data_IF_810404786144
#
_entry.id   IF_810404786144
#
_cell.length_a   1.000
_cell.length_b   1.000
_cell.length_c   1.000
_cell.angle_alpha   90.00
_cell.angle_beta   90.00
_cell.angle_gamma   90.00
#
_symmetry.space_group_name_H-M   'P 1'
#
loop_
_entity.id
_entity.type
_entity.pdbx_description
1 polymer ?
#
# COMPACT_ATOMS: atom_id res chain seq x y z
N UNK A 1 -4.94 -17.61 18.61
CA UNK A 1 -5.71 -16.55 18.03
C UNK A 1 -4.55 -15.99 17.11
N UNK A 2 -4.52 -14.92 16.14
CA UNK A 2 -3.67 -14.53 14.91
C UNK A 2 -2.56 -13.56 15.38
N UNK A 3 -2.39 -13.16 14.77
CA UNK A 3 -1.33 -11.78 15.01
C UNK A 3 -1.21 -10.81 14.04
N UNK A 4 -1.33 -9.71 14.11
CA UNK A 4 -1.00 -8.12 13.17
C UNK A 4 0.76 -8.02 14.13
N UNK A 5 1.40 -8.69 13.02
CA UNK A 5 2.90 -8.38 13.40
C UNK A 5 3.75 -7.10 12.80
N UNK A 6 3.35 -6.66 11.64
CA UNK A 6 3.73 -5.50 10.30
C UNK A 6 2.79 -4.62 9.87
N UNK A 7 3.06 -3.15 10.14
CA UNK A 7 2.32 -2.37 9.72
C UNK A 7 3.32 -1.63 8.74
N UNK A 8 2.64 -0.87 7.46
CA UNK A 8 3.52 -0.13 6.82
C UNK A 8 3.13 0.46 5.38
N UNK A 9 3.03 1.71 5.25
CA UNK A 9 3.48 2.86 4.25
C UNK A 9 4.54 2.15 3.44
N UNK A 10 3.96 2.00 2.00
CA UNK A 10 5.11 1.37 1.28
C UNK A 10 4.90 2.17 -0.51
N UNK A 11 5.97 2.53 -1.62
CA UNK A 11 5.89 2.88 -2.39
C UNK A 11 5.13 1.84 -2.98
N UNK A 12 4.79 2.32 -4.63
CA UNK A 12 4.89 0.99 -5.80
C UNK A 12 4.85 1.33 -6.96
N UNK A 13 6.33 2.53 -7.00
CA UNK A 13 6.39 3.16 -8.00
C UNK A 13 6.58 2.43 -8.81
N UNK A 14 6.21 2.39 -10.57
CA UNK A 14 5.92 1.97 -11.59
C UNK A 14 7.61 2.04 -12.06
N UNK A 15 8.79 2.93 -11.50
CA UNK A 15 9.91 2.86 -11.92
C UNK A 15 11.08 2.14 -11.48
N UNK A 16 10.58 1.11 -9.86
CA UNK A 16 11.14 0.29 -9.43
C UNK A 16 11.39 -0.77 -10.41
N UNK A 17 10.42 -1.31 -11.25
CA UNK A 17 10.51 -1.87 -12.34
C UNK A 17 11.30 -1.80 -13.49
N UNK A 18 11.25 -0.06 -13.84
CA UNK A 18 11.98 0.64 -14.86
C UNK A 18 13.69 0.28 -14.60
N UNK A 19 13.71 0.58 -13.45
CA UNK A 19 15.32 0.32 -12.62
C UNK A 19 16.11 -1.03 -13.00
N UNK A 20 15.42 -2.07 -12.57
CA UNK A 20 16.02 -3.19 -12.92
C UNK A 20 16.77 -3.61 -14.53
N UNK A 21 15.63 -2.97 -15.39
CA UNK A 21 15.85 -3.39 -16.93
C UNK A 21 17.64 -2.48 -17.36
N UNK A 22 17.75 -3.09 -18.29
CA UNK A 22 19.24 -2.24 -18.98
C UNK A 22 18.50 -1.08 -19.60
N UNK A 23 19.27 0.22 -19.28
CA UNK A 23 19.34 1.62 -20.15
C UNK A 23 19.64 2.60 -19.29
N UNK A 24 18.66 3.88 -19.76
CA UNK A 24 19.41 4.80 -18.80
C UNK A 24 19.05 4.99 -17.45
N UNK A 25 17.94 4.44 -17.23
CA UNK A 25 17.06 4.72 -15.92
C UNK A 25 17.70 2.94 -14.81
N UNK A 26 18.45 2.36 -15.50
CA UNK A 26 19.30 0.98 -14.34
C UNK A 26 19.83 1.82 -12.79
N UNK A 27 19.18 1.14 -11.92
CA UNK A 27 19.49 1.60 -10.68
C UNK A 27 18.46 2.82 -9.92
N UNK A 28 18.01 3.87 -11.06
CA UNK A 28 17.57 4.66 -10.32
C UNK A 28 16.33 4.85 -9.19
N UNK A 29 15.57 3.50 -8.68
CA UNK A 29 15.01 3.13 -7.76
C UNK A 29 16.08 2.16 -6.60
N UNK A 30 16.83 1.82 -6.72
CA UNK A 30 17.85 0.75 -5.47
C UNK A 30 17.40 1.08 -4.72
N UNK A 31 17.26 2.25 -3.52
CA UNK A 31 16.91 2.44 -2.63
C UNK A 31 15.60 2.16 -2.15
N UNK A 32 14.41 2.63 -3.11
CA UNK A 32 13.35 2.18 -2.75
C UNK A 32 13.32 0.57 -2.43
N UNK A 33 14.09 -0.26 -3.89
CA UNK A 33 13.84 -1.39 -4.11
C UNK A 33 14.57 -2.38 -2.55
N UNK A 34 15.82 -2.21 -1.80
CA UNK A 34 16.47 -2.20 -1.15
C UNK A 34 15.62 -1.70 -0.04
N UNK A 35 14.52 -1.02 0.60
CA UNK A 35 13.44 -1.03 1.06
C UNK A 35 12.38 -1.75 1.53
N UNK A 36 12.24 -2.30 0.07
CA UNK A 36 10.88 -3.38 0.49
C UNK A 36 11.58 -4.64 0.47
N UNK A 37 12.95 -4.69 -0.36
CA UNK A 37 14.08 -5.89 0.37
C UNK A 37 14.14 -6.20 1.92
N UNK A 38 14.16 -5.00 2.53
CA UNK A 38 14.23 -5.18 4.44
C UNK A 38 13.05 -5.30 4.62
N UNK A 39 12.08 -4.76 4.49
CA UNK A 39 10.68 -4.99 4.84
C UNK A 39 10.22 -6.45 4.76
N UNK A 40 10.57 -7.09 3.57
CA UNK A 40 10.10 -8.68 2.80
C UNK A 40 11.22 -9.16 4.18
N UNK A 41 12.49 -9.28 4.35
CA UNK A 41 13.38 -9.85 5.58
C UNK A 41 12.59 -9.90 7.02
N UNK A 42 12.07 -7.88 6.98
CA UNK A 42 11.23 -8.32 8.34
C UNK A 42 10.41 -9.18 8.32
N UNK A 43 9.27 -9.58 7.54
CA UNK A 43 8.46 -10.40 7.48
C UNK A 43 8.65 -11.79 7.86
N UNK A 44 9.95 -11.97 6.93
CA UNK A 44 10.57 -13.93 7.26
C UNK A 44 10.86 -13.55 8.77
N UNK A 45 11.27 -12.44 9.46
CA UNK A 45 11.81 -12.87 10.70
C UNK A 45 10.82 -12.75 11.48
N UNK A 46 9.64 -12.09 11.75
CA UNK A 46 8.68 -12.42 12.17
C UNK A 46 7.40 -13.30 12.19
N UNK A 47 7.68 -14.20 11.12
CA UNK A 47 6.89 -15.51 10.80
C UNK A 47 5.76 -15.16 10.12
N UNK A 48 5.82 -13.83 9.19
CA UNK A 48 4.57 -13.73 8.99
C UNK A 48 4.34 -14.61 7.34
N UNK A 49 3.35 -15.21 7.54
CA UNK A 49 2.70 -16.13 6.68
C UNK A 49 1.68 -15.22 5.49
N UNK A 50 0.84 -14.04 5.72
CA UNK A 50 0.26 -13.82 4.76
C UNK A 50 0.77 -12.30 4.76
N UNK A 51 0.20 -11.44 3.70
CA UNK A 51 0.78 -9.80 3.52
C UNK A 51 -0.64 -9.55 2.60
N UNK A 52 -1.20 -8.89 3.59
CA UNK A 52 -2.46 -7.80 3.30
C UNK A 52 -2.34 -7.01 2.41
N UNK A 53 -2.26 -5.98 1.15
CA UNK A 53 -2.13 -4.91 0.84
C UNK A 53 -3.69 -3.63 0.51
N UNK A 54 -3.76 -3.19 0.91
CA UNK A 54 -4.49 -1.69 0.66
C UNK A 54 -3.88 -1.35 -0.47
N UNK A 55 -4.43 -1.53 -1.54
CA UNK A 55 -3.90 -1.39 -2.92
C UNK A 55 -4.49 0.26 -3.87
N UNK A 56 -4.10 1.28 -4.05
CA UNK A 56 -4.72 2.51 -4.23
C UNK A 56 -4.55 2.16 -5.65
N UNK A 57 -4.33 0.96 -6.47
CA UNK A 57 -4.76 1.13 -7.92
C UNK A 57 -5.54 0.36 -8.27
N UNK A 58 -6.02 -0.56 -7.45
CA UNK A 58 -7.40 -1.30 -7.61
C UNK A 58 -8.75 -0.25 -7.44
N UNK A 59 -9.25 0.51 -8.42
CA UNK A 59 -10.58 1.29 -8.35
C UNK A 59 -11.89 0.70 -7.81
N UNK A 60 -12.57 1.02 -7.35
CA UNK A 60 -13.84 0.77 -7.44
C UNK A 60 -15.22 1.17 -7.35
N UNK A 61 -16.24 1.74 -8.08
CA UNK A 61 -17.20 2.51 -7.88
C UNK A 61 -18.54 2.40 -6.72
N UNK A 62 -18.35 0.88 -5.52
CA UNK A 62 -18.87 0.67 -4.89
C UNK A 62 -18.49 -0.13 -4.13
N UNK A 63 -18.74 -0.13 -2.89
CA UNK A 63 -17.98 -0.65 -1.19
C UNK A 63 -16.60 -0.79 -1.67
N UNK A 64 -15.89 -1.94 -0.73
CA UNK A 64 -14.58 -2.29 -0.38
C UNK A 64 -14.53 -3.81 -1.29
N UNK A 65 -13.60 -4.18 -2.11
CA UNK A 65 -13.51 -5.15 -2.20
C UNK A 65 -12.03 -6.29 -1.90
N UNK A 66 -12.51 -7.66 -1.61
CA UNK A 66 -10.99 -8.40 -1.26
C UNK A 66 -10.95 -8.65 -2.10
N UNK A 67 -9.64 -9.38 -3.00
CA UNK A 67 -9.44 -9.85 -3.82
C UNK A 67 -8.34 -11.16 -2.91
N UNK A 68 -9.03 -12.39 -2.86
CA UNK A 68 -8.69 -13.55 -2.08
C UNK A 68 -8.48 -14.97 -2.90
N UNK A 69 -8.30 -15.08 -4.20
CA UNK A 69 -8.13 -16.16 -4.77
C UNK A 69 -7.08 -17.09 -4.44
N UNK A 70 -7.01 -18.12 -3.93
CA UNK A 70 -5.96 -19.24 -4.11
C UNK A 70 -5.04 -18.98 -4.59
N UNK A 71 -4.91 -18.60 -5.64
CA UNK A 71 -3.55 -18.04 -6.46
C UNK A 71 -4.08 -17.30 -7.80
N UNK A 72 -3.04 -16.08 -7.50
CA UNK A 72 -2.49 -15.24 -8.38
C UNK A 72 -1.57 -15.76 -9.28
N UNK A 73 -1.44 -15.65 -10.45
CA UNK A 73 -0.46 -16.00 -11.92
C UNK A 73 -0.87 -15.38 -12.82
N UNK A 74 0.36 -14.85 -14.09
CA UNK A 74 0.03 -14.08 -15.19
C UNK A 74 1.19 -13.12 -15.41
N UNK A 75 0.98 -12.66 -16.45
CA UNK A 75 2.40 -11.79 -17.23
C UNK A 75 1.46 -10.30 -17.08
N UNK A 76 1.64 -9.12 -16.16
CA UNK A 76 1.27 -8.19 -16.10
C UNK A 76 1.95 -6.74 -16.69
N UNK A 77 0.78 -5.92 -17.68
CA UNK A 77 1.48 -4.70 -18.36
C UNK A 77 0.34 -3.69 -18.04
N UNK A 78 1.23 -3.00 -17.83
CA UNK A 78 0.28 -1.80 -17.02
C UNK A 78 -0.73 -1.00 -18.31
N UNK A 79 -1.66 -0.88 -18.10
CA UNK A 79 -2.63 -0.02 -19.41
C UNK A 79 -2.15 1.60 -19.22
N UNK A 80 -2.43 2.23 -17.90
CA UNK A 80 -1.80 3.36 -17.81
C UNK A 80 -0.57 3.74 -18.00
N UNK A 81 0.89 2.90 -17.63
CA UNK A 81 2.13 2.66 -17.51
C UNK A 81 2.79 2.10 -18.45
N UNK A 82 1.93 1.65 -19.76
CA UNK A 82 3.02 0.08 -20.24
C UNK A 82 4.27 0.31 -20.41
N UNK A 83 5.21 1.69 -20.75
CA UNK A 83 6.54 2.30 -21.09
C UNK A 83 7.25 2.04 -19.53
N UNK A 84 6.43 1.75 -18.46
CA UNK A 84 7.55 1.49 -17.14
C UNK A 84 7.00 0.14 -16.72
N UNK A 85 6.06 -0.48 -17.01
CA UNK A 85 5.30 -1.64 -16.44
C UNK A 85 5.50 -2.66 -17.70
N UNK A 86 5.98 -3.12 -18.43
CA UNK A 86 5.68 -4.46 -19.21
C UNK A 86 6.39 -5.59 -19.53
N UNK A 87 4.90 -6.72 -19.36
CA UNK A 87 5.25 -7.93 -19.52
C UNK A 87 6.06 -8.22 -18.13
N UNK A 88 5.30 -8.26 -16.98
CA UNK A 88 6.02 -8.49 -15.58
C UNK A 88 5.04 -9.48 -15.22
N UNK A 89 5.60 -10.98 -15.03
CA UNK A 89 5.70 -12.13 -14.98
C UNK A 89 5.37 -11.81 -13.30
N UNK A 90 4.35 -12.68 -12.56
CA UNK A 90 3.97 -12.94 -11.34
C UNK A 90 3.34 -14.85 -11.05
N UNK A 91 3.49 -14.46 -9.79
CA UNK A 91 3.12 -15.80 -9.57
C UNK A 91 3.26 -15.71 -7.40
N UNK A 92 1.99 -16.25 -7.29
CA UNK A 92 1.63 -15.78 -5.64
C UNK A 92 0.72 -16.64 -5.34
N UNK A 93 0.76 -17.07 -3.71
CA UNK A 93 -0.33 -17.91 -3.01
C UNK A 93 -0.94 -16.94 -2.65
N UNK A 94 -2.64 -17.30 -2.90
CA UNK A 94 -3.49 -16.45 -1.82
C UNK A 94 -4.03 -16.90 -0.79
N UNK A 95 -4.45 -16.03 -0.43
CA UNK A 95 -5.83 -16.50 1.21
C UNK A 95 -7.00 -16.42 1.04
N UNK A 96 -7.85 -16.81 0.57
CA UNK A 96 -8.90 -17.38 0.39
C UNK A 96 -9.72 -17.00 1.71
N UNK A 97 -9.29 -18.20 3.17
CA UNK A 97 -9.70 -18.10 4.21
C UNK A 97 -9.39 -16.48 5.06
N UNK A 98 -8.92 -15.78 4.77
CA UNK A 98 -8.36 -14.22 5.46
C UNK A 98 -9.24 -13.79 4.93
N UNK A 99 -9.04 -13.51 3.40
CA UNK A 99 -9.89 -12.87 2.80
C UNK A 99 -11.24 -13.01 2.70
N UNK A 100 -11.92 -13.65 2.81
CA UNK A 100 -13.17 -13.91 3.56
C UNK A 100 -13.64 -13.39 4.81
N UNK A 101 -13.02 -14.03 5.72
CA UNK A 101 -12.85 -13.53 7.17
C UNK A 101 -13.20 -11.78 7.02
N UNK A 102 -11.91 -11.07 6.31
CA UNK A 102 -11.94 -9.53 6.64
C UNK A 102 -12.62 -9.06 6.01
N UNK A 103 -13.49 -9.62 4.74
CA UNK A 103 -14.73 -8.71 3.95
C UNK A 103 -16.13 -9.11 5.39
N UNK A 104 -15.96 -10.10 5.78
CA UNK A 104 -16.93 -10.34 6.70
C UNK A 104 -17.24 -9.68 8.28
N UNK A 105 -16.08 -9.28 8.67
CA UNK A 105 -15.86 -8.79 10.19
C UNK A 105 -15.99 -7.34 9.34
N UNK A 106 -15.75 -6.71 8.28
CA UNK A 106 -15.50 -5.00 7.52
C UNK A 106 -17.18 -5.16 7.52
N UNK A 107 -17.68 -5.97 7.03
CA UNK A 107 -19.64 -5.76 6.77
C UNK A 107 -20.33 -5.76 7.98
N UNK A 108 -19.84 -6.53 8.76
CA UNK A 108 -20.35 -6.48 10.50
C UNK A 108 -19.86 -5.47 11.04
N UNK A 109 -19.31 -4.67 10.80
CA UNK A 109 -18.92 -2.69 11.03
C UNK A 109 -19.45 -1.91 10.83
N UNK A 110 -20.23 -2.52 9.43
CA UNK A 110 -20.99 -1.07 8.85
C UNK A 110 -20.34 -1.23 7.90
N UNK A 111 -18.88 -1.66 6.95
CA UNK A 111 -18.99 -0.98 6.17
C UNK A 111 -18.79 -2.17 4.21
N UNK A 112 -19.70 -1.84 3.81
CA UNK A 112 -20.18 -2.89 2.47
C UNK A 112 -18.81 -3.36 2.33
N UNK A 113 -18.57 -4.34 2.19
CA UNK A 113 -17.31 -5.53 1.23
C UNK A 113 -17.37 -6.41 0.75
N UNK A 114 -16.82 -6.77 -0.18
CA UNK A 114 -17.14 -8.54 -1.09
C UNK A 114 -15.82 -8.54 -0.64
N UNK A 115 -15.61 -10.18 -0.82
CA UNK A 115 -14.29 -10.80 -1.07
C UNK A 115 -14.77 -11.72 -2.55
N UNK A 116 -13.54 -11.68 -3.16
CA UNK A 116 -13.59 -12.47 -4.91
C UNK A 116 -12.82 -13.69 -4.16
N UNK A 117 -12.96 -14.06 -5.04
CA UNK A 117 -12.18 -15.44 -5.30
C UNK A 117 -12.36 -16.31 -6.72
N UNK A 118 -12.39 -15.53 -7.76
CA UNK A 118 -12.16 -15.36 -8.91
C UNK A 118 -10.75 -15.75 -9.55
N UNK A 119 -10.22 -16.56 -10.28
CA UNK A 119 -8.97 -16.54 -11.07
C UNK A 119 -8.41 -15.51 -11.60
N UNK A 120 -9.83 -15.23 -12.31
CA UNK A 120 -9.69 -14.24 -13.53
C UNK A 120 -9.80 -12.37 -13.42
N UNK A 121 -9.78 -12.42 -11.71
CA UNK A 121 -9.72 -11.02 -11.00
C UNK A 121 -7.85 -11.16 -10.47
N UNK A 122 -7.37 -10.31 -11.58
CA UNK A 122 -5.63 -10.19 -11.83
C UNK A 122 -5.33 -9.34 -9.95
N UNK A 123 -4.50 -9.27 -9.89
CA UNK A 123 -3.68 -8.09 -9.36
C UNK A 123 -3.45 -6.90 -9.58
N UNK A 124 -3.75 -5.80 -9.59
CA UNK A 124 -3.10 -4.16 -9.45
C UNK A 124 -1.75 -4.41 -9.54
N UNK A 125 -0.64 -3.42 -10.42
CA UNK A 125 0.73 -3.19 -10.02
C UNK A 125 0.77 -2.27 -8.47
N UNK A 126 0.37 -1.46 -7.42
CA UNK A 126 0.08 -1.72 -6.41
C UNK A 126 0.34 -2.73 -5.64
N UNK A 127 0.06 -3.97 -5.63
CA UNK A 127 0.27 -4.96 -5.06
C UNK A 127 1.23 -5.50 -5.76
N UNK A 128 1.64 -5.75 -7.10
CA UNK A 128 2.72 -6.73 -7.96
C UNK A 128 4.00 -6.32 -7.63
N UNK A 129 4.25 -4.78 -8.10
CA UNK A 129 5.62 -4.03 -7.50
C UNK A 129 6.17 -4.33 -6.24
N UNK A 130 5.25 -4.19 -5.40
CA UNK A 130 6.18 -4.34 -3.80
C UNK A 130 6.14 -6.23 -3.34
N UNK A 131 5.40 -6.73 -3.98
CA UNK A 131 5.79 -7.98 -3.88
C UNK A 131 7.03 -8.91 -4.68
N UNK A 132 7.16 -8.28 -5.84
CA UNK A 132 8.28 -8.67 -6.46
C UNK A 132 9.65 -8.26 -6.00
N UNK A 133 9.98 -7.55 -4.62
CA UNK A 133 11.19 -7.17 -3.97
C UNK A 133 11.10 -7.76 -2.50
N UNK A 134 9.20 -7.69 -2.32
CA UNK A 134 9.43 -8.78 -0.69
C UNK A 134 9.29 -9.61 -1.15
N UNK A 135 8.48 -10.43 -1.70
CA UNK A 135 8.17 -11.65 -1.74
C UNK A 135 8.91 -12.54 -3.18
N UNK A 136 10.32 -12.57 -3.11
CA UNK A 136 10.74 -12.54 -4.24
C UNK A 136 10.96 -14.33 -4.08
N UNK A 137 11.30 -14.87 -2.87
CA UNK A 137 10.65 -16.54 -2.75
C UNK A 137 9.70 -16.84 -3.01
N UNK A 138 8.27 -16.15 -2.76
CA UNK A 138 7.21 -16.76 -2.80
C UNK A 138 6.74 -17.23 -1.70
N UNK A 139 6.89 -16.08 -0.72
CA UNK A 139 6.69 -17.88 0.65
C UNK A 139 5.27 -17.44 1.40
N UNK A 140 5.02 -15.77 1.06
CA UNK A 140 3.92 -15.10 1.41
C UNK A 140 2.66 -15.39 1.00
N UNK A 141 1.83 -15.23 0.78
CA UNK A 141 0.26 -15.44 0.77
C UNK A 141 -0.08 -13.96 0.59
N UNK A 142 -0.93 -13.80 -0.36
CA UNK A 142 -1.19 -12.54 -0.60
C UNK A 142 -2.53 -11.94 -0.99
N UNK A 143 -3.07 -11.08 -0.01
CA UNK A 143 -4.38 -10.52 0.13
C UNK A 143 -4.36 -9.60 -0.74
N UNK A 144 -5.43 -8.46 -1.67
CA UNK A 144 -5.61 -7.44 -1.86
C UNK A 144 -6.32 -6.57 -1.78
N UNK A 145 -6.58 -5.79 -1.41
CA UNK A 145 -8.34 -5.02 -1.05
C UNK A 145 -8.44 -3.71 -1.75
N UNK A 146 -8.89 -3.42 -2.57
CA UNK A 146 -9.13 -2.35 -3.02
C UNK A 146 -9.51 -0.96 -1.92
N UNK A 147 -8.16 -0.17 -2.74
CA UNK A 147 -8.36 0.96 -1.68
C UNK A 147 -8.52 2.93 -2.53
N UNK A 148 -8.95 2.79 -3.72
CA UNK A 148 -9.34 3.70 -4.76
C UNK A 148 -10.85 3.61 -4.71
N UNK A 149 -11.29 4.39 -3.33
CA UNK A 149 -12.83 4.12 -3.20
C UNK A 149 -13.93 5.41 -3.35
N UNK A 150 -13.48 6.23 -4.01
CA UNK A 150 -13.75 7.53 -4.70
C UNK A 150 -15.18 7.64 -4.13
N UNK A 151 -16.13 6.79 -3.46
CA UNK A 151 -17.62 7.22 -2.74
C UNK A 151 -18.10 6.99 -1.32
N UNK A 152 -16.33 6.36 -0.86
CA UNK A 152 -16.67 6.51 0.43
C UNK A 152 -15.53 7.39 1.04
N UNK A 153 -15.93 8.33 2.29
CA UNK A 153 -15.13 9.01 3.15
C UNK A 153 -13.95 8.07 3.64
N UNK A 154 -12.94 8.90 4.48
CA UNK A 154 -11.31 8.17 5.09
C UNK A 154 -12.22 7.75 6.54
N UNK A 155 -13.36 7.90 7.18
CA UNK A 155 -13.84 7.78 8.24
C UNK A 155 -14.35 6.04 7.74
N UNK A 156 -14.96 5.33 6.64
CA UNK A 156 -15.24 4.59 6.25
C UNK A 156 -13.90 3.60 6.19
N UNK A 157 -12.74 3.64 5.58
CA UNK A 157 -12.10 3.66 5.39
C UNK A 157 -10.81 3.40 6.45
N UNK A 158 -10.87 4.08 7.79
CA UNK A 158 -10.69 3.80 9.00
C UNK A 158 -11.17 2.51 9.87
N UNK A 159 -12.58 2.41 9.31
CA UNK A 159 -13.64 1.67 10.20
C UNK A 159 -12.75 0.02 9.52
N UNK A 160 -13.06 -0.06 8.10
CA UNK A 160 -12.35 -1.37 7.22
C UNK A 160 -10.90 -1.73 8.19
N UNK A 161 -10.34 -0.95 8.49
CA UNK A 161 -8.70 -1.11 8.90
C UNK A 161 -9.09 -1.36 10.49
N UNK A 162 -9.69 -0.65 10.96
CA UNK A 162 -10.16 -1.80 12.47
C UNK A 162 -10.74 -3.26 12.34
N UNK A 163 -11.81 -3.15 11.60
CA UNK A 163 -12.06 -3.98 11.31
C UNK A 163 -11.24 -5.43 10.94
N UNK A 164 -10.30 -5.35 9.83
CA UNK A 164 -9.31 -5.87 9.65
C UNK A 164 -8.57 -6.35 10.32
N UNK A 165 -7.62 -5.57 11.60
CA UNK A 165 -7.23 -5.85 12.47
C UNK A 165 -8.05 -6.99 13.25
N UNK A 166 -9.24 -6.48 13.75
CA UNK A 166 -9.96 -7.32 14.48
C UNK A 166 -10.40 -9.03 14.03
N UNK A 167 -10.21 -9.04 12.65
CA UNK A 167 -9.96 -10.05 12.01
C UNK A 167 -9.14 -10.86 12.64
N UNK A 168 -7.80 -10.25 12.22
CA UNK A 168 -6.32 -11.01 12.44
C UNK A 168 -6.06 -11.43 13.99
N UNK A 169 -6.68 -10.95 14.49
CA UNK A 169 -6.22 -10.64 16.75
C UNK A 169 -7.56 -11.51 16.91
N UNK A 170 -8.23 -11.67 16.51
CA UNK A 170 -9.39 -11.89 16.97
C UNK A 170 -10.22 -13.84 16.57
N UNK A 171 -9.77 -13.87 14.94
CA UNK A 171 -10.62 -14.99 14.49
C UNK A 171 -9.98 -15.57 13.49
N UNK A 172 -8.58 -14.97 13.27
CA UNK A 172 -7.51 -15.79 12.47
C UNK A 172 -6.63 -16.46 13.20
N UNK A 173 -6.23 -17.66 12.48
CA UNK A 173 -5.50 -18.25 13.20
C UNK A 173 -3.99 -18.16 12.18
N UNK A 174 -2.92 -16.53 12.64
CA UNK A 174 -1.63 -17.04 11.97
C UNK A 174 -1.28 -15.67 11.91
N UNK A 175 0.04 -14.97 11.27
CA UNK A 175 0.53 -14.09 11.44
C UNK A 175 0.58 -13.17 10.34
N UNK A 176 0.47 -11.77 10.66
CA UNK A 176 0.05 -11.01 9.31
C UNK A 176 0.51 -9.81 9.02
N UNK A 177 1.32 -9.33 7.80
CA UNK A 177 1.62 -7.77 7.73
C UNK A 177 0.48 -6.99 7.30
N UNK A 178 0.18 -5.69 7.45
CA UNK A 178 -0.95 -4.88 6.42
C UNK A 178 0.42 -3.87 5.60
N UNK A 179 -0.24 -3.80 4.58
CA UNK A 179 0.86 -2.75 3.59
C UNK A 179 -0.61 -1.48 2.86
N UNK A 180 0.22 -0.30 3.79
CA UNK A 180 -0.86 0.29 2.58
C UNK A 180 0.30 0.91 1.82
N UNK A 181 -0.17 0.65 0.13
CA UNK A 181 0.62 0.36 -0.96
C UNK A 181 0.04 2.18 -1.86
N UNK A 182 0.94 2.82 -1.57
CA UNK A 182 0.62 4.12 -1.80
C UNK A 182 1.41 5.28 -1.84
N UNK A 183 1.85 6.77 -2.43
CA UNK A 183 2.36 8.05 -2.19
C UNK A 183 1.64 8.15 -1.46
N UNK A 184 2.76 9.25 -0.55
CA UNK A 184 1.97 10.42 -0.22
C UNK A 184 1.52 11.62 -1.41
N UNK A 185 2.05 12.96 -1.64
CA UNK A 185 1.17 13.90 -2.52
C UNK A 185 1.52 13.03 -3.64
N UNK A 186 0.20 13.04 -4.77
CA UNK A 186 0.04 12.44 -5.89
C UNK A 186 -0.40 12.99 -6.88
N UNK A 187 -0.05 14.58 -7.14
CA UNK A 187 -0.03 14.99 -8.75
C UNK A 187 0.83 14.62 -9.64
N UNK A 188 0.41 13.45 -10.20
CA UNK A 188 1.65 13.10 -11.31
C UNK A 188 2.14 13.88 -12.25
N UNK A 189 3.43 13.54 -12.83
CA UNK A 189 3.65 14.53 -14.53
C UNK A 189 3.11 13.58 -15.36
N UNK A 190 2.24 14.10 -16.36
CA UNK A 190 1.70 13.45 -17.19
C UNK A 190 2.66 12.96 -17.97
N UNK A 191 2.67 12.27 -18.98
CA UNK A 191 3.87 10.69 -19.31
C UNK A 191 4.17 11.98 -20.45
N UNK A 192 4.32 12.92 -21.24
CA UNK A 192 4.97 13.56 -22.15
C UNK A 192 6.35 14.71 -21.76
N UNK A 193 5.86 14.76 -20.15
CA UNK A 193 6.99 15.54 -19.59
C UNK A 193 7.75 14.25 -18.04
N UNK A 194 6.86 12.86 -18.18
CA UNK A 194 7.49 12.49 -16.82
C UNK A 194 8.96 12.10 -16.91
N UNK A 195 9.72 12.19 -18.08
CA UNK A 195 10.94 12.07 -17.54
C UNK A 195 12.20 13.22 -17.02
N UNK A 196 11.42 14.57 -17.15
CA UNK A 196 11.38 15.94 -16.22
C UNK A 196 11.71 15.58 -14.69
N UNK A 197 10.35 14.73 -14.46
CA UNK A 197 9.72 15.15 -13.36
C UNK A 197 9.98 13.40 -12.83
N UNK A 198 11.28 12.41 -13.37
CA UNK A 198 11.54 11.21 -12.54
C UNK A 198 11.69 10.98 -11.45
N UNK A 199 12.75 12.21 -10.89
CA UNK A 199 13.18 12.48 -9.73
C UNK A 199 12.87 14.00 -9.23
N UNK A 200 11.93 14.63 -9.05
CA UNK A 200 11.48 15.68 -8.95
C UNK A 200 10.00 15.90 -8.85
N UNK A 201 9.33 16.30 -7.88
CA UNK A 201 8.36 16.84 -7.67
C UNK A 201 7.43 17.56 -8.41
N UNK A 202 6.41 17.35 -8.67
CA UNK A 202 5.79 18.61 -9.40
C UNK A 202 5.54 19.85 -9.07
N UNK A 203 5.25 20.01 -7.31
CA UNK A 203 5.17 21.34 -7.04
C UNK A 203 5.83 21.24 -5.65
N UNK A 204 6.70 22.10 -5.74
CA UNK A 204 7.60 22.38 -4.25
C UNK A 204 6.38 22.44 -2.93
N UNK A 205 5.46 22.75 -2.90
CA UNK A 205 4.60 22.94 -1.79
C UNK A 205 4.21 21.85 -1.27
N UNK A 206 3.55 20.84 -2.60
CA UNK A 206 3.61 19.57 -2.31
C UNK A 206 4.73 18.68 -1.01
N UNK A 207 5.65 18.71 -1.55
CA UNK A 207 6.95 18.17 -1.20
C UNK A 207 7.31 18.77 0.43
N UNK A 208 6.84 20.51 0.58
CA UNK A 208 6.79 20.98 2.24
C UNK A 208 5.74 20.39 3.14
N UNK A 209 4.74 19.79 2.33
CA UNK A 209 3.65 19.00 3.11
C UNK A 209 3.81 17.61 2.88
N UNK A 210 4.48 16.72 2.47
CA UNK A 210 4.76 15.38 2.44
C UNK A 210 5.83 15.48 3.76
N UNK A 211 6.81 16.18 3.59
CA UNK A 211 7.66 16.75 4.54
C UNK A 211 7.55 17.09 6.15
N UNK A 212 6.24 18.14 6.14
CA UNK A 212 5.76 17.89 7.45
C UNK A 212 4.84 16.65 7.74
N UNK A 213 4.38 15.45 6.76
CA UNK A 213 3.71 14.67 7.54
C UNK A 213 4.84 13.33 7.97
N UNK A 214 5.63 13.57 7.05
CA UNK A 214 7.04 12.57 8.12
C UNK A 214 7.29 12.94 9.32
N UNK A 215 7.57 14.23 9.56
CA UNK A 215 7.99 14.67 11.13
C UNK A 215 6.88 14.95 11.97
N UNK A 216 5.34 14.48 11.23
CA UNK A 216 4.59 14.28 12.14
C UNK A 216 5.07 12.97 12.93
N UNK A 217 5.04 12.04 11.82
CA UNK A 217 4.83 10.43 12.18
C UNK A 217 6.39 10.17 13.02
N UNK A 218 7.34 10.99 12.90
CA UNK A 218 8.84 10.84 13.25
C UNK A 218 8.78 11.45 14.73
N UNK A 219 7.51 12.15 15.13
CA UNK A 219 7.19 12.47 16.64
C UNK A 219 6.62 12.20 17.57
N UNK A 220 5.67 10.83 16.68
CA UNK A 220 4.26 10.44 17.25
C UNK A 220 2.93 11.60 17.44
N UNK A 221 3.14 12.60 16.70
CA UNK A 221 2.36 13.14 16.64
C UNK A 221 0.71 12.51 15.56
N UNK A 222 0.67 11.82 15.81
CA UNK A 222 -0.74 11.11 15.32
C UNK A 222 -2.07 11.58 15.50
N UNK A 223 -2.51 12.38 16.23
CA UNK A 223 -4.06 13.28 16.66
C UNK A 223 -3.97 14.45 15.46
N UNK A 224 -2.85 14.91 15.59
CA UNK A 224 -2.18 16.02 14.77
C UNK A 224 -2.76 15.65 12.95
N UNK A 225 -1.47 14.46 12.94
CA UNK A 225 -1.73 13.98 11.33
C UNK A 225 -2.79 13.03 10.86
N UNK A 226 -3.52 12.42 11.83
CA UNK A 226 -4.99 11.46 11.47
C UNK A 226 -5.99 13.07 11.29
N UNK A 227 -5.62 14.60 12.24
CA UNK A 227 -6.61 15.53 11.93
C UNK A 227 -6.62 16.09 10.60
N UNK A 228 -5.62 16.26 9.67
CA UNK A 228 -5.17 16.46 8.89
C UNK A 228 -5.36 16.23 7.70
N UNK A 229 -5.44 14.66 7.69
CA UNK A 229 -5.25 13.86 7.08
C UNK A 229 -6.63 14.15 5.40
N UNK A 230 -7.98 14.25 6.21
CA UNK A 230 -8.89 14.83 5.11
C UNK A 230 -8.46 15.73 3.77
N UNK A 231 -8.28 17.10 4.61
CA UNK A 231 -7.53 18.24 4.05
C UNK A 231 -6.41 17.86 3.19
N UNK A 232 -5.35 17.04 3.96
CA UNK A 232 -3.96 16.33 3.12
C UNK A 232 -4.80 15.78 1.01
N UNK A 233 -5.57 14.78 1.63
CA UNK A 233 -5.78 13.91 0.86
C UNK A 233 -6.67 15.13 -0.27
N UNK A 234 -7.26 16.02 0.02
CA UNK A 234 -7.92 16.76 -0.84
C UNK A 234 -6.73 18.16 -1.50
N UNK A 235 -6.07 18.32 -0.49
CA UNK A 235 -5.57 19.61 -1.15
C UNK A 235 -4.02 19.02 -1.59
N UNK A 236 -3.45 17.97 -1.22
CA UNK A 236 -2.06 17.27 -1.61
C UNK A 236 -1.96 15.85 -2.77
N UNK A 237 -3.36 16.03 -3.24
CA UNK A 237 -4.03 15.45 -4.00
C UNK A 237 -3.32 13.57 -3.81
N UNK A 238 -3.95 13.86 -2.50
CA UNK A 238 -3.20 12.24 -1.75
C UNK A 238 -3.54 10.84 -2.73
N UNK A 239 -2.76 9.90 -3.02
CA UNK A 239 -2.67 8.93 -4.06
C UNK A 239 -4.09 8.21 -3.22
N UNK A 240 -5.01 7.77 -3.93
CA UNK A 240 -6.03 6.91 -4.02
C UNK A 240 -6.98 7.66 -2.84
N UNK A 241 -6.46 9.16 -2.57
CA UNK A 241 -7.69 9.81 -1.81
C UNK A 241 -7.13 9.25 -0.64
N UNK A 242 -5.89 9.05 -0.15
CA UNK A 242 -5.40 8.61 1.09
C UNK A 242 -6.04 7.56 1.72
N UNK A 243 -6.89 6.87 1.23
CA UNK A 243 -7.60 5.58 1.75
C UNK A 243 -6.79 4.43 1.86
N UNK A 244 -5.57 3.94 1.58
CA UNK A 244 -4.80 3.00 2.32
C UNK A 244 -4.47 3.13 3.47
N UNK A 245 -3.75 4.30 3.49
CA UNK A 245 -3.56 4.96 4.58
C UNK A 245 -4.51 5.65 5.56
N UNK A 246 -5.60 5.92 5.50
CA UNK A 246 -6.76 5.87 6.75
C UNK A 246 -7.14 4.53 6.72
N UNK A 247 -7.00 3.21 6.10
CA UNK A 247 -7.06 1.95 6.55
C UNK A 247 -5.97 1.52 7.51
N UNK A 248 -4.77 1.90 7.03
CA UNK A 248 -3.42 1.43 7.82
C UNK A 248 -3.37 2.48 9.20
N UNK A 249 -4.14 3.57 9.28
CA UNK A 249 -4.19 3.88 10.71
C UNK A 249 -5.26 3.65 11.66
N UNK A 250 -6.31 3.16 10.82
CA UNK A 250 -7.94 2.70 11.04
C UNK A 250 -6.91 1.27 12.09
N UNK A 251 -6.52 0.59 11.49
CA UNK A 251 -5.92 -0.83 12.26
C UNK A 251 -4.70 -0.37 13.34
N UNK A 252 -4.21 0.69 13.10
CA UNK A 252 -2.80 1.07 14.18
C UNK A 252 -3.89 1.57 15.03
N UNK A 253 -4.86 2.01 15.30
CA UNK A 253 -5.58 2.43 16.47
C UNK A 253 -6.32 4.58 16.28
N UNK A 254 -6.04 4.41 14.68
CA UNK A 254 -6.30 5.84 14.33
C UNK A 254 -5.26 7.37 15.25
N UNK A 255 -6.15 7.98 15.73
CA UNK A 255 -5.55 9.69 16.70
C UNK A 255 -4.89 8.60 18.18
N UNK A 256 -5.31 7.40 18.68
CA UNK A 256 -5.19 6.95 19.79
C UNK A 256 -3.96 6.02 19.68
N UNK A 257 -3.44 6.08 18.20
CA UNK A 257 -2.00 5.50 18.05
C UNK A 257 -0.86 5.74 18.66
N UNK A 258 0.02 4.98 19.34
CA UNK A 258 0.91 5.54 20.48
C UNK A 258 2.16 4.54 20.25
N UNK A 259 2.32 3.99 19.19
CA UNK A 259 3.46 3.48 18.41
C UNK A 259 5.07 4.49 17.93
N UNK A 260 5.60 3.96 17.48
CA UNK A 260 6.28 4.35 16.61
C UNK A 260 6.60 3.99 15.44
N UNK A 261 7.28 4.67 14.41
CA UNK A 261 7.90 4.43 13.14
C UNK A 261 9.01 4.50 12.75
N UNK A 262 9.74 3.63 11.87
CA UNK A 262 10.88 3.47 11.17
C UNK A 262 11.26 3.79 9.67
N UNK A 263 11.77 4.83 9.16
CA UNK A 263 11.85 5.02 8.14
C UNK A 263 13.25 4.13 6.99
N UNK A 264 12.47 3.12 6.63
CA UNK A 264 13.41 2.17 5.92
C UNK A 264 13.67 3.14 4.36
N UNK A 265 13.20 3.60 3.86
CA UNK A 265 13.46 4.36 3.13
C UNK A 265 13.42 5.86 3.13
N UNK A 266 14.02 6.70 3.09
CA UNK A 266 13.87 7.97 3.04
C UNK A 266 12.92 8.49 2.21
N UNK A 267 12.52 10.22 2.24
CA UNK A 267 11.58 10.11 1.31
C UNK A 267 12.19 11.08 0.09
N UNK A 268 11.23 10.68 -1.09
CA UNK A 268 11.85 11.03 -2.69
C UNK A 268 10.74 11.36 -3.36
N UNK A 269 11.49 12.15 -4.12
CA UNK A 269 10.22 12.30 -5.31
C UNK A 269 10.83 11.46 -6.38
N UNK A 270 9.42 11.04 -7.18
CA UNK A 270 9.03 10.00 -8.64
C UNK A 270 7.83 10.39 -9.30
N UNK A 271 7.97 10.72 -10.29
CA UNK A 271 7.05 11.75 -11.39
C UNK A 271 6.24 12.66 -10.98
N UNK A 272 6.59 13.59 -10.30
CA UNK A 272 6.06 14.16 -9.53
C UNK A 272 4.96 14.46 -7.90
N UNK A 273 5.45 12.84 -7.52
CA UNK A 273 5.02 12.34 -6.44
C UNK A 273 6.00 12.04 -5.50
N UNK A 274 5.39 12.28 -4.25
CA UNK A 274 6.10 11.96 -2.77
C UNK A 274 5.86 10.58 -2.52
N UNK A 275 7.63 10.11 -2.20
CA UNK A 275 7.50 8.59 -1.95
C UNK A 275 8.24 8.42 -0.37
N UNK A 276 8.08 7.34 -0.04
CA UNK A 276 8.51 6.87 1.22
C UNK A 276 8.38 5.30 1.70
N UNK A 277 8.90 4.62 2.66
CA UNK A 277 9.21 3.22 3.17
C UNK A 277 8.88 3.43 4.37
N UNK A 278 7.94 3.41 5.03
CA UNK A 278 8.05 3.87 6.67
C UNK A 278 7.13 2.35 7.54
N UNK A 279 7.90 1.58 8.60
CA UNK A 279 7.04 0.78 9.24
C UNK A 279 6.58 1.19 10.14
N UNK A 280 5.68 1.21 10.54
CA UNK A 280 4.96 1.56 12.04
C UNK A 280 4.61 0.04 13.20
N UNK A 281 5.20 0.40 14.14
CA UNK A 281 4.99 -0.48 15.66
C UNK A 281 3.85 -0.97 15.60
N UNK A 282 3.48 -1.89 16.38
CA UNK A 282 2.21 -3.18 16.05
C UNK A 282 2.04 -3.23 17.49
#
# INVERSE_FOLDING_TARGET
MGKLALAAKITHVPSMYLSELDGPHKGCRDSAIAGHREIGRRCRDLGIDTIVVFDTHWLVNSGYHVNCAARFEGVYTSNELPHFIKNLPYAYDGNPALGQLLASTATAAGVNTRAHSETSLTLEYGTLVPMRYMNEDRRFKVVSVSSLCTVHDLKDSATLGRAVRRAIEEEYDGTVAILASGSLSHRFAQNGVSEQYLHKMWDPFLEQVDLRVVELWQRGEWATFTAMLPMYAEKCWGEGYMHDTAMLFGALGWDRYEGSVDIVTPYFASSGTGQINAVFSV
#
